data_IF_088394604928
#
_entry.id   IF_088394604928
#
_cell.length_a   1.000
_cell.length_b   1.000
_cell.length_c   1.000
_cell.angle_alpha   90.00
_cell.angle_beta   90.00
_cell.angle_gamma   90.00
#
_symmetry.space_group_name_H-M   'P 1'
#
loop_
_entity.id
_entity.type
_entity.pdbx_description
1 polymer ?
#
# COMPACT_ATOMS: atom_id res chain seq x y z
N UNK A 1 -3.71 47.72 39.02
CA UNK A 1 -4.41 46.29 38.34
C UNK A 1 -5.44 45.80 39.21
N UNK A 2 -6.25 44.20 39.14
CA UNK A 2 -6.89 43.92 39.93
C UNK A 2 -5.77 42.55 39.78
N UNK A 3 -5.81 41.98 41.35
CA UNK A 3 -5.36 40.63 41.52
C UNK A 3 -5.47 39.30 40.35
N UNK A 4 -4.65 38.97 40.11
CA UNK A 4 -5.51 38.15 38.59
C UNK A 4 -4.68 36.31 39.62
N UNK A 5 -5.45 35.28 39.84
CA UNK A 5 -4.66 33.63 39.85
C UNK A 5 -4.80 33.19 38.64
N UNK A 6 -3.98 32.50 38.80
CA UNK A 6 -3.71 31.21 37.57
C UNK A 6 -3.22 30.25 38.25
N UNK A 7 -3.72 29.28 37.62
CA UNK A 7 -3.95 27.81 38.06
C UNK A 7 -3.20 27.18 36.77
N UNK A 8 -2.30 26.13 37.21
CA UNK A 8 -1.99 24.88 35.86
C UNK A 8 -2.04 23.77 36.34
N UNK A 9 -2.29 23.37 35.36
CA UNK A 9 -2.75 21.39 35.38
C UNK A 9 -0.96 20.84 35.54
N UNK A 10 -0.54 20.66 36.73
CA UNK A 10 0.94 19.50 37.27
C UNK A 10 0.83 18.49 36.38
N UNK A 11 0.00 17.28 35.52
CA UNK A 11 0.13 16.14 35.19
C UNK A 11 0.53 16.48 33.48
N UNK A 12 0.08 17.76 33.14
CA UNK A 12 -0.10 18.51 31.54
C UNK A 12 1.34 19.20 31.54
N UNK A 13 1.78 19.64 32.60
CA UNK A 13 2.98 20.77 32.55
C UNK A 13 4.31 19.71 33.16
N UNK A 14 4.04 18.51 33.51
CA UNK A 14 5.12 17.34 33.93
C UNK A 14 5.72 16.83 32.44
N UNK A 15 3.89 16.01 31.79
CA UNK A 15 4.26 15.38 30.90
C UNK A 15 5.02 16.27 29.58
N UNK A 16 4.32 17.84 29.35
CA UNK A 16 5.53 18.27 28.67
C UNK A 16 6.54 19.08 28.78
N UNK A 17 6.89 18.92 29.80
CA UNK A 17 8.58 18.80 30.74
C UNK A 17 9.52 17.68 30.24
N UNK A 18 8.50 16.47 29.92
CA UNK A 18 9.05 15.57 29.64
C UNK A 18 9.75 15.52 28.20
N UNK A 19 8.83 15.58 27.34
CA UNK A 19 8.89 15.81 26.10
C UNK A 19 10.14 16.96 25.64
N UNK A 20 10.16 18.17 26.33
CA UNK A 20 10.90 19.63 25.96
C UNK A 20 12.56 18.50 26.28
N UNK A 21 12.19 18.26 27.52
CA UNK A 21 14.22 17.37 27.73
C UNK A 21 14.28 16.46 26.74
N UNK A 22 13.34 15.71 26.27
CA UNK A 22 13.53 14.60 25.36
C UNK A 22 14.06 15.21 24.00
N UNK A 23 13.38 16.41 23.95
CA UNK A 23 13.70 17.13 22.39
C UNK A 23 15.23 17.21 22.83
N UNK A 24 16.00 17.87 24.01
CA UNK A 24 17.44 18.26 23.46
C UNK A 24 18.02 17.12 23.51
N UNK A 25 17.56 15.58 24.28
CA UNK A 25 18.41 14.28 23.74
C UNK A 25 18.45 14.06 22.42
N UNK A 26 17.48 13.83 22.34
CA UNK A 26 17.43 13.32 20.63
C UNK A 26 17.82 13.81 19.48
N UNK A 27 18.05 15.62 19.84
CA UNK A 27 18.67 16.37 19.00
C UNK A 27 20.20 16.08 19.10
N UNK A 28 20.66 16.02 20.36
CA UNK A 28 22.25 15.62 20.38
C UNK A 28 22.70 14.49 20.16
N UNK A 29 21.67 12.91 20.25
CA UNK A 29 21.59 12.03 19.84
C UNK A 29 22.09 12.05 17.95
N UNK A 30 21.07 12.68 17.59
CA UNK A 30 20.65 13.34 15.90
C UNK A 30 21.86 13.78 15.99
N UNK A 31 22.75 14.75 16.19
CA UNK A 31 24.31 15.49 15.72
C UNK A 31 25.24 14.20 16.19
N UNK A 32 25.29 13.68 17.03
CA UNK A 32 25.96 12.72 17.18
C UNK A 32 26.18 11.61 15.76
N UNK A 33 25.13 11.25 15.49
CA UNK A 33 25.01 10.56 14.11
C UNK A 33 25.05 10.50 13.44
N UNK A 34 24.69 11.88 12.92
CA UNK A 34 24.13 12.60 11.43
C UNK A 34 25.54 13.82 11.26
N UNK A 35 26.03 14.06 12.19
CA UNK A 35 26.76 15.30 12.12
C UNK A 35 26.44 16.60 12.40
N UNK A 36 27.44 17.25 12.59
CA UNK A 36 26.68 18.93 13.50
C UNK A 36 26.17 20.09 12.44
N UNK A 37 25.79 19.48 11.28
CA UNK A 37 24.91 19.93 10.24
C UNK A 37 23.61 19.40 10.62
N UNK A 38 23.37 18.63 11.24
CA UNK A 38 21.93 18.33 11.84
C UNK A 38 21.54 19.66 12.96
N UNK A 39 21.05 20.75 12.40
CA UNK A 39 20.51 21.65 13.55
C UNK A 39 19.12 21.86 13.56
N UNK A 40 18.75 22.06 14.52
CA UNK A 40 17.51 22.39 14.68
C UNK A 40 16.17 23.81 13.90
N UNK A 41 15.54 22.82 12.94
CA UNK A 41 14.85 24.03 11.84
C UNK A 41 13.51 23.76 12.57
N UNK A 42 13.28 23.39 13.50
CA UNK A 42 11.47 23.72 14.35
C UNK A 42 11.65 22.47 15.65
N UNK A 43 10.60 22.50 16.56
CA UNK A 43 10.53 21.43 17.24
C UNK A 43 8.94 22.15 17.76
N UNK A 44 8.21 20.91 18.30
CA UNK A 44 7.19 21.31 19.23
C UNK A 44 6.81 19.82 20.34
N UNK A 45 6.84 20.51 21.57
CA UNK A 45 6.68 19.63 22.69
C UNK A 45 4.91 19.67 23.42
N UNK A 46 4.68 18.38 22.86
CA UNK A 46 3.07 18.46 23.63
C UNK A 46 3.41 17.40 25.25
N UNK A 47 2.53 16.95 25.80
CA UNK A 47 1.94 16.05 26.70
C UNK A 47 2.42 14.89 25.97
N UNK A 48 3.88 14.01 26.55
CA UNK A 48 3.93 12.67 26.46
C UNK A 48 4.43 12.81 25.02
N UNK A 49 4.30 13.34 24.08
CA UNK A 49 5.03 13.48 22.52
C UNK A 49 5.52 14.56 22.31
N UNK A 50 6.56 14.71 21.41
CA UNK A 50 7.58 15.39 20.65
C UNK A 50 7.97 15.11 18.96
N UNK A 51 7.86 16.43 18.24
CA UNK A 51 7.80 16.77 17.11
C UNK A 51 9.41 17.42 17.37
N UNK A 52 10.35 16.90 15.89
CA UNK A 52 11.86 17.39 15.78
C UNK A 52 11.98 17.71 14.78
N UNK A 53 12.24 19.12 13.95
CA UNK A 53 12.62 19.17 12.66
C UNK A 53 13.79 19.70 12.49
N UNK A 54 14.85 18.91 11.70
CA UNK A 54 16.32 19.28 11.65
C UNK A 54 16.72 19.37 10.09
N UNK A 55 18.12 19.89 9.87
CA UNK A 55 18.41 19.86 8.73
C UNK A 55 19.45 18.56 8.71
N UNK A 56 18.91 17.85 7.02
CA UNK A 56 19.85 16.72 6.72
C UNK A 56 19.40 16.61 5.28
N UNK A 57 20.63 16.25 4.57
CA UNK A 57 20.33 15.93 2.75
C UNK A 57 19.77 14.76 2.76
N UNK A 58 19.71 14.47 3.08
CA UNK A 58 18.60 13.12 2.41
C UNK A 58 17.97 12.05 3.77
N UNK A 59 17.17 10.99 3.60
CA UNK A 59 16.50 9.98 4.25
C UNK A 59 17.39 9.73 5.52
N UNK A 60 16.94 9.52 6.72
CA UNK A 60 17.54 8.63 8.05
C UNK A 60 17.89 7.56 7.47
N UNK A 61 18.43 6.55 7.63
CA UNK A 61 18.26 5.43 7.25
C UNK A 61 17.60 4.95 8.91
N UNK A 62 16.85 3.59 8.84
CA UNK A 62 16.28 2.68 10.40
C UNK A 62 16.91 2.66 10.80
N UNK A 63 18.13 2.32 10.63
CA UNK A 63 19.73 1.59 11.79
C UNK A 63 20.09 2.66 12.67
N UNK A 64 20.12 3.95 11.83
CA UNK A 64 20.88 5.21 12.57
C UNK A 64 19.61 5.56 13.09
N UNK A 65 18.26 5.40 13.14
CA UNK A 65 17.30 6.18 14.53
C UNK A 65 17.16 5.02 15.31
N UNK A 66 16.99 4.05 15.04
CA UNK A 66 17.58 3.06 16.19
C UNK A 66 18.98 3.41 17.09
N UNK A 67 19.71 3.46 16.72
CA UNK A 67 21.10 3.97 17.40
C UNK A 67 20.83 4.96 18.15
N UNK A 68 20.09 6.05 17.87
CA UNK A 68 19.50 7.40 18.36
C UNK A 68 18.55 7.51 19.72
N UNK A 69 17.93 6.12 19.17
CA UNK A 69 16.34 5.63 19.92
C UNK A 69 17.60 5.26 21.54
N UNK A 70 18.43 4.40 21.13
CA UNK A 70 18.87 3.59 22.17
C UNK A 70 19.90 4.49 23.00
N UNK A 71 20.70 5.11 22.32
CA UNK A 71 21.60 6.35 22.50
C UNK A 71 20.84 6.96 23.64
N UNK A 72 19.46 7.86 23.01
CA UNK A 72 18.66 8.70 23.81
C UNK A 72 18.18 7.42 25.65
N UNK A 73 17.83 6.39 25.37
CA UNK A 73 17.30 5.55 26.13
C UNK A 73 18.88 4.80 27.10
N UNK A 74 19.79 4.91 26.99
CA UNK A 74 21.06 4.72 27.99
C UNK A 74 20.89 6.15 28.58
N UNK A 75 20.91 7.00 27.87
CA UNK A 75 20.83 8.45 29.06
C UNK A 75 19.99 8.70 29.86
N UNK A 76 18.54 8.13 29.72
CA UNK A 76 17.46 8.10 30.88
C UNK A 76 18.09 7.38 31.80
N UNK A 77 18.46 5.74 31.22
CA UNK A 77 18.81 4.54 32.42
C UNK A 77 20.36 5.58 33.31
N UNK A 78 20.40 6.36 33.21
CA UNK A 78 21.79 6.65 33.48
C UNK A 78 21.62 7.99 34.88
N UNK A 79 20.04 8.25 34.45
CA UNK A 79 19.50 9.51 35.34
C UNK A 79 20.35 10.55 35.96
N UNK A 80 21.00 10.70 34.87
CA UNK A 80 21.51 12.34 34.79
C UNK A 80 21.35 13.78 35.06
N UNK A 81 21.74 14.33 36.03
CA UNK A 81 20.90 15.37 36.16
C UNK A 81 20.73 16.73 35.14
N UNK A 82 19.39 16.88 35.61
CA UNK A 82 19.07 18.46 34.59
C UNK A 82 19.27 19.62 35.01
N UNK A 83 20.02 20.51 35.09
CA UNK A 83 20.28 21.79 35.83
C UNK A 83 19.90 22.98 34.24
N UNK A 84 18.94 23.94 35.18
CA UNK A 84 19.26 25.31 34.21
C UNK A 84 19.38 26.13 35.10
N UNK A 85 20.46 27.10 34.97
CA UNK A 85 21.11 28.73 35.28
C UNK A 85 21.34 29.49 34.08
N UNK A 86 21.35 31.16 34.72
CA UNK A 86 21.80 32.16 33.91
C UNK A 86 23.19 32.24 33.86
N UNK A 87 23.42 32.69 32.63
CA UNK A 87 24.72 33.24 32.55
C UNK A 87 25.23 34.48 31.65
N UNK A 88 26.11 35.01 30.91
CA UNK A 88 26.19 35.72 29.83
C UNK A 88 26.37 34.56 28.98
N UNK A 89 26.15 35.55 27.88
CA UNK A 89 26.34 35.03 26.22
C UNK A 89 27.90 34.24 26.00
N UNK A 90 28.47 34.94 25.86
CA UNK A 90 30.18 34.87 25.98
C UNK A 90 30.54 33.68 27.39
N UNK A 91 30.27 33.17 27.70
CA UNK A 91 30.48 32.12 28.94
C UNK A 91 29.66 31.06 28.57
N UNK A 92 28.32 31.45 28.19
CA UNK A 92 27.69 30.20 27.55
C UNK A 92 28.19 29.90 26.29
N UNK A 93 28.90 30.37 25.46
CA UNK A 93 29.71 30.01 24.21
C UNK A 93 30.90 29.04 24.87
N UNK A 94 31.50 29.85 25.80
CA UNK A 94 33.02 29.20 26.27
C UNK A 94 32.85 28.04 26.81
N UNK A 95 31.56 27.69 27.30
CA UNK A 95 31.01 26.70 27.61
C UNK A 95 30.42 25.98 26.61
N UNK A 96 30.76 25.69 25.43
CA UNK A 96 30.15 25.17 24.49
C UNK A 96 28.71 24.93 24.22
N UNK A 97 27.98 25.65 25.05
CA UNK A 97 26.29 25.64 24.81
C UNK A 97 26.14 26.17 23.64
N UNK A 98 25.09 24.68 23.25
CA UNK A 98 24.63 24.63 21.53
C UNK A 98 23.43 26.27 21.60
N UNK A 99 23.78 27.19 20.72
CA UNK A 99 22.44 27.57 20.77
C UNK A 99 21.58 27.57 19.44
N UNK A 100 20.33 27.98 19.31
CA UNK A 100 19.70 28.09 18.00
C UNK A 100 19.52 28.42 16.86
N UNK A 101 20.03 28.04 15.56
CA UNK A 101 20.22 28.81 14.51
C UNK A 101 18.70 30.34 14.13
N UNK A 102 19.38 31.40 14.04
CA UNK A 102 18.58 32.33 13.81
C UNK A 102 17.82 33.23 15.07
N UNK A 103 17.97 32.45 15.95
CA UNK A 103 17.55 33.46 17.18
C UNK A 103 18.44 34.25 18.02
N UNK A 104 17.83 35.35 18.20
CA UNK A 104 18.67 36.42 18.44
C UNK A 104 18.16 36.77 20.32
N UNK A 105 20.12 36.37 20.89
CA UNK A 105 20.03 36.28 22.32
C UNK A 105 20.62 37.75 22.91
N UNK A 106 20.25 38.06 24.01
CA UNK A 106 20.23 39.23 24.97
C UNK A 106 21.28 39.01 25.35
N UNK A 107 22.05 39.98 26.34
CA UNK A 107 23.41 39.42 27.19
C UNK A 107 23.30 38.50 28.06
N UNK A 108 22.54 38.21 28.62
CA UNK A 108 22.23 37.39 29.73
C UNK A 108 21.38 36.00 28.90
N UNK A 109 22.12 34.98 29.13
CA UNK A 109 20.74 33.95 28.95
C UNK A 109 20.78 32.56 29.42
N UNK A 110 19.66 31.35 29.21
CA UNK A 110 19.68 30.75 30.29
C UNK A 110 19.64 29.42 29.41
N UNK A 111 20.52 28.80 30.05
CA UNK A 111 21.64 27.30 29.70
C UNK A 111 20.73 26.08 30.26
N UNK A 112 20.22 25.15 29.71
CA UNK A 112 19.73 23.70 30.04
C UNK A 112 20.87 22.53 29.79
N UNK A 113 21.56 22.35 30.64
CA UNK A 113 22.01 20.92 30.62
C UNK A 113 21.62 19.52 31.42
N UNK A 114 21.98 18.63 30.50
CA UNK A 114 21.89 17.22 30.64
C UNK A 114 22.96 16.41 31.26
N UNK A 115 23.54 16.52 32.37
CA UNK A 115 24.85 15.66 32.79
C UNK A 115 26.06 16.26 32.01
N UNK A 116 27.00 15.54 31.02
CA UNK A 116 27.66 16.01 30.18
C UNK A 116 26.97 15.56 28.74
N UNK A 117 26.45 15.25 28.65
CA UNK A 117 25.44 14.81 27.40
C UNK A 117 25.53 16.03 26.65
N UNK A 118 24.49 16.49 26.99
CA UNK A 118 23.96 17.88 26.11
C UNK A 118 23.81 18.99 26.86
N UNK A 119 23.90 20.56 26.17
CA UNK A 119 24.52 21.95 27.01
C UNK A 119 23.19 22.28 25.85
N UNK A 120 22.28 23.31 25.67
CA UNK A 120 21.60 24.10 24.73
C UNK A 120 21.29 25.38 25.65
N UNK A 121 21.09 26.65 24.97
CA UNK A 121 19.85 27.36 25.19
C UNK A 121 19.05 27.59 25.07
N UNK A 122 18.01 27.27 26.24
CA UNK A 122 16.74 27.11 26.32
C UNK A 122 15.49 27.98 27.69
N UNK A 123 14.70 28.69 27.33
CA UNK A 123 14.02 28.87 28.02
C UNK A 123 12.93 28.18 28.49
N UNK A 124 12.33 26.92 28.04
CA UNK A 124 11.33 25.81 28.11
C UNK A 124 11.59 25.21 29.90
N UNK A 125 10.79 24.54 30.09
CA UNK A 125 10.34 24.34 31.21
C UNK A 125 11.04 22.51 30.88
N UNK A 126 11.49 21.87 31.93
CA UNK A 126 12.44 20.31 31.92
C UNK A 126 12.26 19.79 33.23
N UNK A 127 12.58 18.57 33.32
CA UNK A 127 12.33 17.61 34.42
C UNK A 127 14.32 18.06 35.11
N UNK A 128 13.78 17.36 36.58
CA UNK A 128 15.12 17.66 36.93
C UNK A 128 16.06 16.50 37.25
N UNK A 129 15.81 15.61 36.43
CA UNK A 129 16.72 14.03 35.74
C UNK A 129 16.35 13.83 34.69
N UNK A 130 16.93 12.77 33.80
CA UNK A 130 16.96 12.36 32.83
C UNK A 130 16.23 11.48 33.23
N UNK A 131 16.39 10.30 34.06
CA UNK A 131 15.39 9.25 34.25
C UNK A 131 13.65 9.44 34.29
N UNK A 132 13.34 10.47 34.66
CA UNK A 132 11.83 11.35 35.13
C UNK A 132 11.49 10.92 33.88
N UNK A 133 12.46 11.47 32.48
CA UNK A 133 11.11 10.88 31.29
C UNK A 133 10.65 9.46 31.25
N UNK A 134 11.35 8.48 31.41
CA UNK A 134 10.56 6.55 31.57
C UNK A 134 11.46 6.52 30.38
N UNK A 135 10.74 6.51 28.90
CA UNK A 135 11.12 5.71 27.72
C UNK A 135 10.80 6.84 26.86
N UNK A 136 12.05 6.72 25.59
CA UNK A 136 11.03 7.64 24.21
C UNK A 136 11.37 6.32 23.54
N UNK A 137 10.45 6.71 22.75
CA UNK A 137 10.06 5.79 21.12
C UNK A 137 9.93 6.56 20.08
N UNK A 138 10.78 6.28 19.32
CA UNK A 138 11.41 7.09 17.80
C UNK A 138 9.75 6.62 16.85
N UNK A 139 9.36 6.46 16.22
CA UNK A 139 7.69 6.61 15.56
C UNK A 139 8.86 6.62 14.25
N UNK A 140 9.50 7.51 13.53
CA UNK A 140 9.99 7.30 12.37
C UNK A 140 10.11 9.27 12.18
N UNK A 141 10.60 8.69 10.34
CA UNK A 141 11.22 9.80 10.04
C UNK A 141 10.28 10.13 9.42
N UNK A 142 10.21 11.92 8.11
CA UNK A 142 9.64 12.07 7.19
C UNK A 142 10.76 13.34 6.08
N UNK A 143 10.32 13.78 5.60
CA UNK A 143 10.49 14.77 4.63
C UNK A 143 9.22 15.61 4.91
N UNK A 144 9.43 16.92 5.46
CA UNK A 144 8.71 18.15 5.72
C UNK A 144 9.51 19.28 4.63
N UNK A 145 10.26 19.36 3.96
CA UNK A 145 10.22 20.02 3.38
C UNK A 145 12.11 19.72 2.30
N UNK A 146 12.72 20.88 1.57
CA UNK A 146 14.05 20.95 0.71
C UNK A 146 14.95 20.52 2.16
N UNK A 147 16.18 19.69 2.15
CA UNK A 147 16.43 19.98 3.03
C UNK A 147 16.48 19.62 4.92
N UNK A 148 14.97 19.54 5.32
CA UNK A 148 14.47 19.48 6.09
C UNK A 148 13.82 18.17 6.42
N UNK A 149 14.32 17.58 7.47
CA UNK A 149 14.03 16.39 8.27
C UNK A 149 13.11 16.26 9.51
N UNK A 150 11.77 15.37 9.56
CA UNK A 150 11.25 15.45 10.89
C UNK A 150 11.20 14.16 11.97
N UNK A 151 11.47 13.86 12.66
CA UNK A 151 11.55 12.76 13.67
C UNK A 151 10.15 12.96 14.33
N UNK A 152 9.41 12.37 14.82
CA UNK A 152 8.44 12.24 15.97
C UNK A 152 8.64 10.92 16.67
N UNK A 153 8.28 11.54 18.25
CA UNK A 153 8.86 10.36 19.30
C UNK A 153 7.46 10.62 20.48
N UNK A 154 7.14 9.31 21.13
CA UNK A 154 6.40 9.30 22.37
C UNK A 154 7.05 9.22 23.29
N UNK A 155 7.10 10.23 24.37
CA UNK A 155 7.88 9.88 26.17
C UNK A 155 7.04 9.18 26.68
N UNK A 156 7.63 9.05 27.76
CA UNK A 156 7.08 8.28 29.12
C UNK A 156 5.98 7.26 29.25
N UNK A 157 4.73 7.43 29.57
CA UNK A 157 3.39 6.53 29.43
C UNK A 157 3.12 6.08 28.22
N UNK A 158 2.91 7.19 27.32
CA UNK A 158 2.59 7.34 25.82
C UNK A 158 3.52 6.11 25.48
N UNK A 159 4.84 6.32 25.15
CA UNK A 159 5.79 5.65 24.57
C UNK A 159 5.40 4.12 25.04
N UNK A 160 4.95 4.06 26.40
CA UNK A 160 4.96 2.42 27.32
C UNK A 160 3.55 2.10 26.40
N UNK A 161 2.67 2.45 26.52
CA UNK A 161 1.68 2.40 26.06
C UNK A 161 1.25 2.14 24.18
N UNK A 162 2.17 2.54 23.23
CA UNK A 162 2.75 2.06 22.13
C UNK A 162 3.20 0.64 22.05
N UNK A 163 4.03 0.60 22.81
CA UNK A 163 4.98 -0.20 23.11
C UNK A 163 4.13 -1.34 23.54
N UNK A 164 3.27 -1.69 24.65
CA UNK A 164 2.67 -2.33 24.95
C UNK A 164 1.18 -2.86 23.85
N UNK A 165 0.58 -2.20 23.33
CA UNK A 165 -0.02 -2.05 21.93
C UNK A 165 0.78 -3.20 21.17
N UNK A 166 1.91 -3.00 20.58
CA UNK A 166 2.59 -3.52 19.73
C UNK A 166 2.84 -4.93 20.26
N UNK A 167 3.40 -5.32 21.41
CA UNK A 167 3.62 -6.49 22.17
C UNK A 167 1.53 -7.45 21.61
N UNK A 168 0.53 -6.70 22.19
CA UNK A 168 -0.66 -7.42 21.97
C UNK A 168 -0.53 -7.54 20.49
N UNK A 169 -0.16 -7.25 19.50
CA UNK A 169 -0.51 -7.56 17.96
C UNK A 169 0.09 -8.72 17.82
N UNK A 170 1.49 -8.75 18.27
CA UNK A 170 2.21 -9.59 18.25
C UNK A 170 2.20 -10.73 18.42
N UNK A 171 1.48 -11.29 19.60
CA UNK A 171 0.61 -11.84 20.54
C UNK A 171 -0.11 -12.57 19.79
N UNK A 172 -1.02 -11.64 19.57
CA UNK A 172 -2.47 -12.25 18.55
C UNK A 172 -2.12 -13.01 17.09
N UNK A 173 -1.00 -12.25 16.39
CA UNK A 173 -0.56 -12.88 15.18
C UNK A 173 -0.39 -14.26 15.53
N UNK A 174 0.87 -14.43 16.93
CA UNK A 174 1.65 -15.36 17.18
C UNK A 174 0.31 -16.61 17.38
N UNK A 175 -0.75 -16.02 18.32
CA UNK A 175 -1.59 -17.27 18.91
C UNK A 175 -2.56 -18.00 17.48
N UNK A 176 -2.37 -16.80 16.40
CA UNK A 176 -3.60 -17.40 15.43
C UNK A 176 -2.65 -18.11 14.58
N UNK A 177 -1.41 -17.69 13.78
CA UNK A 177 -0.03 -18.66 13.42
C UNK A 177 0.47 -19.43 13.88
N UNK A 178 0.23 -19.64 15.39
CA UNK A 178 1.03 -20.51 15.71
C UNK A 178 2.18 -21.05 15.93
N UNK A 179 2.57 -19.63 15.99
CA UNK A 179 4.34 -19.42 15.30
C UNK A 179 4.92 -18.23 16.98
N UNK A 180 6.07 -18.95 17.14
CA UNK A 180 6.33 -17.75 17.94
C UNK A 180 6.68 -16.59 17.49
N UNK A 181 6.85 -15.22 18.28
CA UNK A 181 7.06 -13.86 17.75
C UNK A 181 8.29 -14.07 16.49
N UNK A 182 9.47 -14.56 16.45
CA UNK A 182 10.75 -14.41 15.81
C UNK A 182 10.53 -15.21 14.51
N UNK A 183 9.53 -16.18 14.63
CA UNK A 183 8.94 -17.14 13.43
C UNK A 183 8.01 -16.64 12.55
N UNK A 184 7.36 -15.66 12.44
CA UNK A 184 6.16 -14.94 12.10
C UNK A 184 6.48 -14.30 10.46
N UNK A 185 7.82 -14.02 10.08
CA UNK A 185 7.93 -13.40 9.13
C UNK A 185 7.84 -14.47 8.10
N UNK A 186 8.72 -15.26 8.34
CA UNK A 186 8.76 -16.90 7.89
C UNK A 186 7.48 -17.94 7.48
N UNK A 187 6.47 -17.60 8.87
CA UNK A 187 5.82 -18.13 8.83
C UNK A 187 4.62 -17.05 7.89
N UNK A 188 4.19 -16.31 8.06
CA UNK A 188 3.57 -15.20 6.87
C UNK A 188 4.30 -15.47 5.73
N UNK A 189 5.60 -14.76 5.21
CA UNK A 189 5.75 -15.63 3.73
C UNK A 189 5.47 -16.80 3.83
N UNK A 190 5.28 -18.08 3.88
CA UNK A 190 5.14 -19.49 4.00
C UNK A 190 3.35 -19.93 3.46
N UNK A 191 2.66 -19.18 4.23
CA UNK A 191 1.38 -18.74 3.98
C UNK A 191 1.32 -18.25 2.59
N UNK A 192 1.21 -16.75 2.35
CA UNK A 192 1.04 -15.99 1.48
C UNK A 192 1.77 -17.15 0.00
N UNK A 193 3.03 -17.66 0.09
CA UNK A 193 3.46 -18.50 -0.85
C UNK A 193 2.68 -19.80 -1.10
N UNK A 194 2.12 -20.68 -0.18
CA UNK A 194 0.58 -21.53 -0.24
C UNK A 194 -0.15 -21.22 -1.04
N UNK A 195 -0.59 -19.71 -0.46
CA UNK A 195 -1.80 -19.43 -0.75
C UNK A 195 -1.83 -19.23 -2.78
N UNK A 196 -0.91 -18.09 -3.11
CA UNK A 196 -0.28 -18.51 -4.40
C UNK A 196 -0.26 -19.64 -5.55
N UNK A 197 -0.23 -20.61 -4.43
CA UNK A 197 0.21 -21.82 -5.24
C UNK A 197 -0.99 -22.63 -5.60
N UNK A 198 -2.12 -22.51 -4.19
CA UNK A 198 -3.32 -23.18 -4.18
C UNK A 198 -4.26 -22.17 -5.27
N UNK A 199 -4.14 -21.32 -5.57
CA UNK A 199 -4.51 -19.88 -6.66
C UNK A 199 -4.14 -20.93 -7.90
N UNK A 200 -3.41 -20.93 -8.13
CA UNK A 200 -2.28 -21.42 -9.34
C UNK A 200 -3.07 -23.04 -10.20
N UNK A 201 -3.35 -23.91 -9.08
CA UNK A 201 -3.43 -24.99 -9.05
C UNK A 201 -4.74 -25.27 -9.57
N UNK A 202 -5.61 -24.03 -8.60
CA UNK A 202 -6.84 -23.98 -8.91
C UNK A 202 -7.25 -23.68 -10.49
N UNK A 203 -6.65 -22.72 -10.57
CA UNK A 203 -6.80 -21.88 -12.29
C UNK A 203 -6.54 -22.97 -13.23
N UNK A 204 -5.62 -23.78 -13.27
CA UNK A 204 -5.48 -25.24 -13.86
C UNK A 204 -6.77 -25.63 -14.53
N UNK A 205 -6.66 -26.41 -13.10
CA UNK A 205 -7.97 -27.49 -12.44
C UNK A 205 -9.03 -26.79 -13.43
N UNK A 206 -9.74 -25.66 -13.53
CA UNK A 206 -10.14 -25.21 -13.98
C UNK A 206 -10.24 -25.09 -15.75
N UNK A 207 -9.32 -24.73 -15.75
CA UNK A 207 -9.08 -24.31 -17.64
C UNK A 207 -9.15 -25.77 -17.69
N UNK A 208 -8.76 -26.87 -17.54
CA UNK A 208 -8.42 -28.45 -17.51
C UNK A 208 -10.06 -28.65 -17.81
N UNK A 209 -10.96 -28.82 -16.70
CA UNK A 209 -12.12 -28.82 -17.13
C UNK A 209 -13.34 -28.40 -17.89
N UNK A 210 -12.70 -27.11 -18.04
CA UNK A 210 -13.37 -26.51 -19.17
C UNK A 210 -12.91 -27.10 -20.61
N UNK A 211 -11.75 -27.24 -20.49
CA UNK A 211 -11.70 -27.84 -22.14
C UNK A 211 -11.84 -29.42 -22.53
N UNK A 212 -12.27 -29.83 -21.17
CA UNK A 212 -13.04 -31.33 -21.13
C UNK A 212 -14.17 -30.78 -22.16
N UNK A 213 -15.56 -29.94 -21.37
CA UNK A 213 -16.19 -29.50 -21.83
C UNK A 213 -16.21 -29.19 -23.53
N UNK A 214 -15.12 -28.73 -24.03
CA UNK A 214 -15.22 -28.21 -25.38
C UNK A 214 -15.88 -29.14 -26.44
N UNK A 215 -16.43 -30.52 -26.34
CA UNK A 215 -16.93 -30.97 -27.24
C UNK A 215 -18.34 -31.01 -27.30
N UNK A 216 -19.03 -30.97 -26.01
CA UNK A 216 -20.39 -30.78 -25.53
C UNK A 216 -20.62 -29.30 -26.16
N UNK A 217 -19.69 -27.98 -25.57
CA UNK A 217 -20.19 -26.82 -26.11
C UNK A 217 -20.45 -27.23 -27.95
N UNK A 218 -18.98 -27.54 -27.98
CA UNK A 218 -19.28 -27.49 -29.90
C UNK A 218 -20.68 -28.48 -30.70
N UNK A 219 -21.16 -29.72 -30.10
CA UNK A 219 -22.19 -30.07 -30.16
C UNK A 219 -22.99 -29.23 -30.19
N UNK A 220 -23.18 -28.35 -29.03
CA UNK A 220 -24.32 -27.29 -29.21
C UNK A 220 -24.62 -26.45 -29.48
N UNK A 221 -24.36 -26.31 -31.38
CA UNK A 221 -23.82 -25.46 -32.30
C UNK A 221 -25.79 -25.44 -32.75
N UNK A 222 -25.70 -23.88 -32.74
CA UNK A 222 -27.16 -23.75 -33.59
C UNK A 222 -26.38 -23.12 -35.18
N UNK A 223 -27.63 -22.98 -35.79
CA UNK A 223 -27.54 -23.10 -37.49
C UNK A 223 -28.12 -21.48 -37.62
N UNK A 224 -27.10 -20.73 -38.26
CA UNK A 224 -27.68 -19.55 -38.37
C UNK A 224 -27.48 -19.10 -40.22
N UNK A 225 -28.27 -19.27 -40.80
CA UNK A 225 -27.62 -19.05 -42.38
C UNK A 225 -27.33 -19.97 -42.71
N UNK A 226 -27.03 -21.11 -42.18
CA UNK A 226 -25.69 -22.23 -42.71
C UNK A 226 -24.25 -21.68 -42.01
N UNK A 227 -24.32 -21.27 -40.90
CA UNK A 227 -23.21 -21.01 -40.16
C UNK A 227 -23.64 -21.97 -38.97
N UNK A 228 -22.24 -22.04 -38.82
CA UNK A 228 -22.53 -22.95 -37.26
C UNK A 228 -22.09 -22.27 -36.17
N UNK A 229 -23.09 -21.64 -35.60
CA UNK A 229 -22.73 -20.57 -34.19
C UNK A 229 -22.61 -21.24 -32.70
N UNK A 230 -21.69 -21.04 -31.96
CA UNK A 230 -21.41 -21.45 -30.47
C UNK A 230 -21.62 -20.30 -30.08
N UNK A 231 -22.59 -20.05 -28.98
CA UNK A 231 -22.55 -19.17 -27.87
C UNK A 231 -22.41 -19.37 -26.57
N UNK A 232 -21.33 -19.33 -25.89
CA UNK A 232 -21.16 -19.90 -24.58
C UNK A 232 -20.53 -19.08 -23.22
N UNK A 233 -20.76 -18.56 -22.42
CA UNK A 233 -20.72 -18.09 -21.06
C UNK A 233 -19.56 -19.18 -20.18
N UNK A 234 -18.56 -18.78 -19.72
CA UNK A 234 -17.78 -20.07 -18.49
C UNK A 234 -18.05 -18.86 -17.38
N UNK A 235 -17.80 -20.19 -16.84
CA UNK A 235 -17.71 -19.61 -15.20
C UNK A 235 -17.26 -18.64 -14.78
N UNK A 236 -17.51 -17.26 -13.93
CA UNK A 236 -17.23 -16.43 -13.34
C UNK A 236 -15.72 -16.38 -12.58
N UNK A 237 -14.65 -15.49 -13.09
CA UNK A 237 -13.06 -15.79 -12.48
C UNK A 237 -11.96 -16.72 -13.26
N UNK A 238 -13.11 -17.46 -14.38
CA UNK A 238 -12.14 -18.01 -15.54
C UNK A 238 -11.19 -16.92 -16.32
N UNK A 239 -10.20 -17.12 -16.24
CA UNK A 239 -9.14 -15.95 -16.94
C UNK A 239 -9.15 -15.36 -18.01
N UNK A 240 -9.04 -14.79 -18.90
CA UNK A 240 -8.80 -14.32 -20.04
C UNK A 240 -7.99 -15.41 -21.04
N UNK A 241 -7.62 -15.98 -20.75
CA UNK A 241 -6.31 -16.89 -21.50
C UNK A 241 -7.56 -18.19 -21.58
N UNK A 242 -7.66 -18.49 -20.43
CA UNK A 242 -8.56 -19.97 -21.06
C UNK A 242 -10.04 -19.61 -21.59
N UNK A 243 -10.72 -18.50 -21.48
CA UNK A 243 -11.85 -17.79 -22.62
C UNK A 243 -10.94 -18.03 -24.01
N UNK A 244 -9.80 -17.68 -24.03
CA UNK A 244 -9.56 -18.03 -25.49
C UNK A 244 -8.90 -19.24 -25.64
N UNK A 245 -8.61 -20.09 -25.40
CA UNK A 245 -8.16 -21.27 -25.13
C UNK A 245 -9.40 -22.01 -25.93
N UNK A 246 -10.15 -21.52 -24.97
CA UNK A 246 -11.74 -22.47 -25.07
C UNK A 246 -12.40 -22.15 -26.47
N UNK A 247 -12.31 -21.00 -27.17
CA UNK A 247 -12.97 -20.38 -28.04
C UNK A 247 -12.00 -21.46 -29.12
N UNK A 248 -10.53 -21.42 -29.31
CA UNK A 248 -9.98 -21.90 -30.38
C UNK A 248 -10.48 -23.26 -30.45
N UNK A 249 -10.61 -24.60 -29.08
CA UNK A 249 -11.03 -25.42 -29.04
C UNK A 249 -11.85 -26.13 -29.68
N UNK A 250 -13.02 -25.36 -29.29
CA UNK A 250 -14.27 -25.36 -29.69
C UNK A 250 -14.05 -25.19 -30.92
N UNK A 251 -14.03 -24.15 -31.45
CA UNK A 251 -13.58 -24.02 -32.89
C UNK A 251 -13.24 -25.33 -33.74
N UNK A 252 -12.39 -25.34 -32.90
CA UNK A 252 -11.18 -26.81 -33.82
C UNK A 252 -12.04 -27.63 -33.90
N UNK A 253 -13.05 -28.19 -32.89
CA UNK A 253 -13.95 -29.40 -33.31
C UNK A 253 -15.57 -29.48 -33.69
N UNK A 254 -15.31 -28.53 -34.44
CA UNK A 254 -16.83 -28.22 -35.32
C UNK A 254 -16.13 -28.70 -37.28
N UNK A 255 -16.78 -29.49 -37.60
CA UNK A 255 -16.36 -29.93 -39.10
C UNK A 255 -15.59 -29.08 -39.63
N UNK A 256 -14.50 -28.79 -40.67
CA UNK A 256 -13.71 -28.02 -41.15
C UNK A 256 -14.22 -27.52 -42.16
N UNK A 257 -15.37 -27.97 -43.07
CA UNK A 257 -15.97 -27.50 -44.53
C UNK A 257 -17.15 -26.62 -44.41
N UNK A 258 -17.80 -26.66 -42.66
CA UNK A 258 -19.54 -26.05 -42.06
C UNK A 258 -18.11 -24.22 -41.49
N UNK A 259 -18.69 -23.57 -42.20
CA UNK A 259 -18.71 -22.38 -42.13
C UNK A 259 -19.09 -22.18 -40.68
N UNK A 260 -17.94 -21.69 -40.01
CA UNK A 260 -18.45 -21.74 -38.00
C UNK A 260 -18.09 -20.34 -36.95
N UNK A 261 -18.78 -19.85 -36.52
CA UNK A 261 -18.27 -18.98 -35.72
C UNK A 261 -18.28 -18.97 -34.35
N UNK A 262 -17.64 -18.84 -32.94
CA UNK A 262 -17.64 -19.55 -31.74
C UNK A 262 -17.52 -18.51 -30.91
N UNK A 263 -18.38 -18.16 -29.92
CA UNK A 263 -18.26 -16.83 -29.12
C UNK A 263 -17.83 -17.43 -27.71
N UNK A 264 -17.10 -17.30 -26.86
CA UNK A 264 -17.16 -17.62 -25.48
C UNK A 264 -17.22 -16.18 -24.73
N UNK A 265 -17.74 -16.51 -23.70
CA UNK A 265 -17.69 -15.01 -22.76
C UNK A 265 -17.81 -15.14 -21.51
N UNK A 266 -16.93 -14.43 -20.35
CA UNK A 266 -16.86 -14.65 -19.20
C UNK A 266 -16.45 -13.79 -18.66
N UNK A 267 -16.02 -13.68 -17.01
CA UNK A 267 -15.95 -12.30 -15.82
C UNK A 267 -14.50 -12.52 -15.77
N UNK A 268 -13.55 -12.41 -16.01
CA UNK A 268 -12.39 -12.27 -15.48
C UNK A 268 -11.64 -10.72 -14.71
N UNK A 269 -12.06 -10.96 -13.58
CA UNK A 269 -11.17 -9.65 -12.15
C UNK A 269 -12.39 -8.79 -12.35
N UNK A 270 -13.82 -8.94 -12.74
CA UNK A 270 -15.13 -8.19 -12.72
C UNK A 270 -14.91 -7.37 -13.89
N UNK A 271 -14.50 -8.09 -14.89
CA UNK A 271 -14.28 -7.10 -16.29
C UNK A 271 -15.07 -8.20 -17.28
N UNK A 272 -16.31 -8.21 -17.72
CA UNK A 272 -16.79 -8.64 -19.19
C UNK A 272 -15.72 -8.67 -20.00
N UNK A 273 -15.18 -10.25 -20.54
CA UNK A 273 -14.70 -10.49 -21.83
C UNK A 273 -15.31 -11.25 -22.82
N UNK A 274 -15.26 -11.02 -24.35
CA UNK A 274 -15.63 -11.59 -25.22
C UNK A 274 -14.46 -12.31 -26.06
N UNK A 275 -14.08 -13.31 -26.68
CA UNK A 275 -13.66 -13.83 -27.30
C UNK A 275 -14.36 -14.86 -28.69
N UNK A 276 -14.32 -14.15 -29.43
CA UNK A 276 -15.06 -14.88 -30.97
C UNK A 276 -14.12 -15.46 -31.86
N UNK A 277 -13.99 -16.66 -32.08
CA UNK A 277 -13.01 -17.47 -32.98
C UNK A 277 -14.07 -18.04 -34.17
N UNK A 278 -13.27 -17.82 -35.64
CA UNK A 278 -14.10 -17.96 -37.16
C UNK A 278 -12.85 -19.10 -37.54
N UNK A 279 -13.61 -20.28 -37.88
CA UNK A 279 -12.92 -20.95 -38.61
C UNK A 279 -12.56 -20.66 -40.40
N UNK A 280 -11.83 -21.77 -41.09
CA UNK A 280 -11.41 -21.53 -42.40
C UNK A 280 -12.95 -21.23 -43.11
N UNK A 281 -13.39 -22.13 -43.25
CA UNK A 281 -14.36 -22.22 -43.87
C UNK A 281 -15.84 -21.02 -44.15
N UNK A 282 -15.68 -20.73 -42.75
CA UNK A 282 -16.26 -19.72 -42.33
C UNK A 282 -15.70 -17.94 -43.10
N UNK A 283 -14.33 -18.01 -43.08
CA UNK A 283 -13.16 -16.88 -43.09
C UNK A 283 -13.44 -16.70 -44.83
N UNK A 284 -13.63 -18.14 -45.61
CA UNK A 284 -14.03 -18.41 -46.60
C UNK A 284 -14.90 -17.74 -47.64
N UNK A 285 -16.15 -17.63 -46.53
CA UNK A 285 -17.28 -17.19 -46.84
C UNK A 285 -17.70 -15.84 -46.52
N UNK A 286 -16.75 -15.31 -45.91
CA UNK A 286 -16.81 -13.66 -45.92
C UNK A 286 -16.37 -13.03 -44.24
N UNK A 287 -16.84 -14.40 -43.27
CA UNK A 287 -16.79 -13.68 -41.43
C UNK A 287 -15.37 -13.38 -41.42
N UNK A 288 -15.35 -12.33 -40.59
CA UNK A 288 -14.00 -12.02 -39.67
C UNK A 288 -14.27 -12.00 -37.99
N UNK A 289 -13.81 -12.68 -37.28
CA UNK A 289 -13.87 -12.28 -35.87
C UNK A 289 -13.72 -10.39 -35.59
N UNK A 290 -12.92 -10.22 -36.08
CA UNK A 290 -12.87 -8.46 -35.71
C UNK A 290 -13.72 -7.46 -36.77
N UNK A 291 -14.92 -7.91 -37.16
CA UNK A 291 -15.89 -7.55 -37.52
C UNK A 291 -16.84 -8.01 -36.82
N UNK A 292 -17.34 -8.86 -36.02
CA UNK A 292 -18.33 -9.73 -35.75
C UNK A 292 -17.96 -9.07 -33.52
N UNK A 293 -16.40 -8.92 -33.50
CA UNK A 293 -16.68 -8.64 -31.74
C UNK A 293 -16.39 -6.90 -31.64
N UNK A 294 -16.66 -6.50 -32.26
CA UNK A 294 -16.74 -5.06 -32.36
C UNK A 294 -18.27 -4.48 -31.72
N UNK A 295 -19.19 -5.46 -32.54
CA UNK A 295 -20.72 -5.44 -31.41
C UNK A 295 -20.96 -5.67 -30.35
N UNK A 296 -20.29 -7.06 -30.25
CA UNK A 296 -20.58 -7.85 -29.04
C UNK A 296 -19.60 -6.88 -27.91
N UNK A 297 -18.62 -6.15 -28.20
CA UNK A 297 -17.72 -5.72 -27.13
C UNK A 297 -18.29 -4.66 -26.72
N UNK A 298 -19.07 -3.84 -27.73
CA UNK A 298 -20.30 -2.39 -26.98
C UNK A 298 -21.79 -2.51 -26.93
N UNK A 299 -21.80 -4.07 -26.32
CA UNK A 299 -22.93 -4.70 -25.62
C UNK A 299 -22.31 -4.67 -24.35
N UNK A 300 -21.10 -5.07 -24.00
CA UNK A 300 -20.55 -5.30 -22.87
C UNK A 300 -20.01 -3.62 -22.39
N UNK A 301 -20.10 -2.70 -23.43
CA UNK A 301 -20.05 -1.49 -22.48
C UNK A 301 -18.38 -0.95 -23.10
N UNK A 302 -17.91 -1.65 -23.79
CA UNK A 302 -16.54 -1.19 -23.75
C UNK A 302 -16.18 -1.73 -25.44
N UNK A 303 -14.90 -2.06 -26.06
CA UNK A 303 -14.45 -1.91 -27.01
C UNK A 303 -13.70 -3.38 -27.72
N UNK A 304 -13.53 -4.00 -28.85
CA UNK A 304 -12.62 -4.95 -29.46
C UNK A 304 -12.01 -4.71 -30.42
N UNK A 305 -11.07 -5.83 -31.02
CA UNK A 305 -10.75 -5.95 -31.88
C UNK A 305 -9.67 -7.53 -32.31
N UNK A 306 -9.45 -7.82 -33.56
CA UNK A 306 -8.32 -8.34 -33.44
C UNK A 306 -7.98 -8.94 -35.28
N UNK A 307 -7.64 -10.45 -35.19
CA UNK A 307 -7.24 -10.61 -36.87
C UNK A 307 -8.81 -11.75 -37.37
N UNK A 308 -8.78 -11.83 -38.31
CA UNK A 308 -10.20 -12.18 -39.31
C UNK A 308 -10.12 -13.52 -38.23
N UNK A 309 -9.06 -14.77 -38.04
CA UNK A 309 -9.80 -15.78 -37.68
C UNK A 309 -9.94 -15.91 -35.91
N UNK A 310 -9.23 -14.63 -35.19
CA UNK A 310 -9.91 -14.81 -33.87
C UNK A 310 -9.97 -13.10 -33.05
N UNK A 311 -10.58 -12.73 -32.48
CA UNK A 311 -11.05 -11.57 -32.21
C UNK A 311 -11.08 -11.14 -30.13
N UNK A 312 -11.09 -10.63 -30.17
CA UNK A 312 -11.42 -10.38 -28.23
C UNK A 312 -11.95 -9.14 -27.88
N UNK A 313 -12.44 -8.49 -27.13
CA UNK A 313 -13.33 -7.38 -26.67
C UNK A 313 -13.31 -7.49 -24.83
N UNK A 314 -13.77 -6.85 -24.37
CA UNK A 314 -14.15 -6.44 -23.12
C UNK A 314 -15.03 -5.51 -22.88
N UNK A 315 -15.24 -5.40 -21.56
CA UNK A 315 -16.53 -4.49 -21.17
C UNK A 315 -16.06 -3.67 -19.88
N UNK A 316 -16.95 -3.02 -19.69
CA UNK A 316 -17.04 -2.16 -18.44
C UNK A 316 -17.22 -2.54 -17.25
N UNK A 317 -16.78 -2.65 -16.23
CA UNK A 317 -16.79 -3.56 -15.10
C UNK A 317 -18.08 -3.37 -14.63
N UNK A 318 -18.28 -4.95 -14.28
CA UNK A 318 -19.57 -5.57 -13.76
C UNK A 318 -19.73 -7.16 -13.68
N UNK A 319 -20.84 -7.24 -12.59
CA UNK A 319 -20.62 -8.68 -11.79
C UNK A 319 -21.75 -9.12 -11.88
N UNK A 320 -22.51 -10.44 -11.88
CA UNK A 320 -23.64 -10.67 -11.56
C UNK A 320 -24.73 -10.58 -12.30
N UNK A 321 -25.90 -10.46 -12.39
CA UNK A 321 -26.94 -10.12 -13.24
C UNK A 321 -26.58 -9.11 -14.47
N UNK A 322 -25.79 -7.70 -13.97
CA UNK A 322 -25.76 -7.11 -15.02
C UNK A 322 -24.58 -7.30 -16.07
N UNK A 323 -23.73 -7.97 -15.39
CA UNK A 323 -22.51 -8.42 -16.54
C UNK A 323 -23.78 -9.77 -17.47
N UNK A 324 -24.36 -10.82 -17.04
CA UNK A 324 -25.23 -11.48 -17.71
C UNK A 324 -25.87 -11.08 -18.27
N UNK A 325 -26.37 -10.24 -18.09
CA UNK A 325 -27.20 -9.14 -19.11
C UNK A 325 -26.48 -8.65 -20.37
N UNK A 326 -25.71 -7.82 -20.25
CA UNK A 326 -24.73 -7.69 -21.13
C UNK A 326 -24.07 -8.69 -22.22
N UNK A 327 -23.67 -10.20 -21.39
CA UNK A 327 -23.45 -10.87 -22.14
C UNK A 327 -24.41 -11.57 -23.01
N UNK A 328 -25.53 -11.92 -22.88
CA UNK A 328 -27.06 -11.96 -23.37
C UNK A 328 -27.09 -10.99 -24.44
N UNK A 329 -26.91 -9.80 -24.51
CA UNK A 329 -26.79 -8.77 -25.24
C UNK A 329 -25.96 -8.72 -26.49
N UNK A 330 -25.05 -9.10 -26.07
CA UNK A 330 -23.64 -9.76 -26.80
C UNK A 330 -23.50 -10.30 -27.47
N UNK A 331 -24.24 -11.80 -27.64
CA UNK A 331 -24.77 -12.75 -27.58
C UNK A 331 -25.76 -12.74 -28.90
N UNK A 332 -26.50 -11.94 -28.53
CA UNK A 332 -27.82 -11.56 -29.51
C UNK A 332 -26.91 -10.43 -31.11
N UNK A 333 -26.47 -9.82 -30.68
CA UNK A 333 -25.90 -8.69 -31.18
C UNK A 333 -24.75 -8.86 -32.50
N UNK A 334 -24.34 -10.50 -32.31
CA UNK A 334 -23.61 -11.28 -33.02
C UNK A 334 -24.87 -12.21 -34.10
N UNK A 335 -24.90 -12.28 -32.92
CA UNK A 335 -26.65 -13.47 -34.22
C UNK A 335 -27.25 -12.64 -34.75
N UNK A 336 -27.44 -11.11 -34.63
CA UNK A 336 -27.89 -10.33 -35.92
C UNK A 336 -27.36 -10.15 -36.82
N UNK A 337 -25.87 -9.88 -36.40
CA UNK A 337 -24.60 -9.68 -37.58
C UNK A 337 -24.86 -10.98 -38.65
N UNK A 338 -24.66 -12.24 -37.91
CA UNK A 338 -25.04 -13.45 -38.71
C UNK A 338 -26.10 -13.43 -39.83
N UNK A 339 -27.56 -12.98 -39.11
CA UNK A 339 -28.52 -13.05 -40.02
C UNK A 339 -28.96 -12.11 -40.87
N UNK A 340 -27.83 -10.71 -41.31
CA UNK A 340 -27.57 -9.62 -41.32
C UNK A 340 -26.37 -10.16 -43.24
N UNK A 341 -25.86 -11.03 -42.83
CA UNK A 341 -24.32 -11.35 -43.47
C UNK A 341 -24.61 -12.19 -44.94
N UNK A 342 -25.77 -12.47 -45.02
CA UNK A 342 -26.57 -13.14 -45.95
C UNK A 342 -25.74 -14.66 -46.44
N UNK A 343 -25.23 -15.08 -46.07
CA UNK A 343 -24.61 -16.43 -46.06
C UNK A 343 -25.77 -17.49 -45.96
N UNK A 344 -25.88 -18.00 -47.06
CA UNK A 344 -26.50 -18.91 -47.64
C UNK A 344 -25.85 -20.49 -47.93
N UNK A 345 -25.75 -21.79 -47.10
CA UNK A 345 -25.17 -22.72 -47.57
C UNK A 345 -25.17 -23.03 -49.13
N UNK A 346 -24.19 -22.45 -49.80
CA UNK A 346 -24.48 -23.64 -50.87
C UNK A 346 -23.96 -25.17 -50.91
#
# INVERSE_FOLDING_TARGET
GSPAHAEIEIERRRATSRSHTATHLVHRALRGALGESAAQAGSENAPGRLRFDFTATGAVPVSVLREVEDEVNRVLINDLTVRAFHTSLDEARSMGALALFGEKYGSEVRIVEVGEYSRELCGGTHVARSGQLGLVKLLGESSIGSGVRRVEALVGIDAFRFLARESVLVSQLSEQLKARPEELPERISGVVSRLREAERELNKLRSAALLESAGEIAAAAEDIGGVAFVAHQVPDGTDADAVRRLALDVRGRIAAQRPAVVMITGVPADRPVVVIAVNEAGRSAGLAAGALVGGAARALGGGGGGKPDIAQGGGAPSTGEAAAASMSAAFEAVRVALRDSGITAR
#
